data_IF_684941724696
#
_entry.id   IF_684941724696
#
_cell.length_a   1.000
_cell.length_b   1.000
_cell.length_c   1.000
_cell.angle_alpha   90.00
_cell.angle_beta   90.00
_cell.angle_gamma   90.00
#
_symmetry.space_group_name_H-M   'P 1'
#
loop_
_entity.id
_entity.type
_entity.pdbx_description
1 polymer ?
#
# COMPACT_ATOMS: atom_id res chain seq x y z
N UNK A 1 17.81 6.23 7.05
CA UNK A 1 17.91 4.84 5.77
C UNK A 1 17.02 5.79 4.58
N UNK A 2 17.81 6.13 3.81
CA UNK A 2 16.97 7.53 2.43
C UNK A 2 16.21 6.33 1.55
N UNK A 3 15.79 6.00 1.51
CA UNK A 3 14.65 5.37 0.26
C UNK A 3 14.78 6.32 -1.02
N UNK A 4 15.55 6.01 -2.08
CA UNK A 4 15.79 6.54 -3.07
C UNK A 4 14.25 5.90 -3.92
N UNK A 5 14.41 6.60 -4.81
CA UNK A 5 13.56 6.07 -6.28
C UNK A 5 13.97 4.94 -6.92
N UNK A 6 15.00 4.63 -6.87
CA UNK A 6 15.99 3.17 -6.74
C UNK A 6 15.37 1.98 -6.33
N UNK A 7 15.13 2.34 -4.78
CA UNK A 7 14.93 1.20 -4.27
C UNK A 7 13.25 0.54 -4.99
N UNK A 8 12.61 1.21 -5.21
CA UNK A 8 11.35 0.87 -5.75
C UNK A 8 11.41 0.12 -6.66
N UNK A 9 11.74 0.73 -7.79
CA UNK A 9 12.19 0.67 -9.18
C UNK A 9 13.04 -0.75 -9.01
N UNK A 10 13.89 -0.83 -8.58
CA UNK A 10 14.75 -2.35 -8.66
C UNK A 10 14.01 -3.80 -7.82
N UNK A 11 13.07 -3.18 -6.78
CA UNK A 11 12.24 -3.94 -6.03
C UNK A 11 10.99 -4.53 -7.63
N UNK A 12 10.40 -3.82 -8.29
CA UNK A 12 9.13 -3.62 -9.09
C UNK A 12 9.71 -4.75 -10.38
N UNK A 13 11.16 -4.43 -10.59
CA UNK A 13 11.43 -5.46 -11.43
C UNK A 13 11.50 -6.41 -11.05
N UNK A 14 12.32 -7.01 -9.70
CA UNK A 14 12.10 -8.31 -9.33
C UNK A 14 10.85 -8.98 -9.30
N UNK A 15 9.97 -8.28 -8.45
CA UNK A 15 8.63 -8.92 -8.39
C UNK A 15 8.09 -9.25 -9.54
N UNK A 16 7.89 -8.45 -10.92
CA UNK A 16 7.43 -8.98 -12.20
C UNK A 16 8.29 -10.42 -12.10
N UNK A 17 9.60 -10.25 -12.19
CA UNK A 17 10.27 -11.59 -12.37
C UNK A 17 10.05 -12.81 -11.78
N UNK A 18 9.12 -12.97 -10.56
CA UNK A 18 8.95 -13.85 -9.84
C UNK A 18 7.65 -13.69 -9.37
N UNK A 19 7.10 -13.34 -10.04
CA UNK A 19 5.21 -13.31 -9.97
C UNK A 19 4.91 -12.99 -9.19
N UNK A 20 5.09 -11.62 -8.17
CA UNK A 20 4.94 -11.04 -6.89
C UNK A 20 4.09 -9.89 -7.05
N UNK A 21 2.57 -9.23 -6.67
CA UNK A 21 1.64 -9.03 -6.65
C UNK A 21 2.29 -7.63 -5.24
N UNK A 22 2.81 -6.64 -5.68
CA UNK A 22 3.35 -5.69 -4.56
C UNK A 22 1.90 -4.12 -4.48
N UNK A 23 2.21 -3.98 -2.57
CA UNK A 23 1.45 -3.72 -2.26
C UNK A 23 1.88 -2.27 -1.40
N UNK A 24 1.89 -1.04 -1.05
CA UNK A 24 2.50 -0.38 -0.04
C UNK A 24 0.96 0.16 0.76
N UNK A 25 1.54 0.05 1.77
CA UNK A 25 0.20 0.22 3.09
C UNK A 25 1.31 1.76 3.70
N UNK A 26 0.66 2.97 4.08
CA UNK A 26 0.98 3.70 4.46
C UNK A 26 -0.32 3.83 5.54
N UNK A 27 -0.02 4.36 7.23
CA UNK A 27 -0.69 5.35 7.99
C UNK A 27 -1.30 6.81 7.73
N UNK A 28 0.17 7.32 7.45
CA UNK A 28 0.63 8.55 6.69
C UNK A 28 1.02 9.01 5.92
N UNK A 29 0.07 9.03 4.31
CA UNK A 29 0.37 8.99 2.99
C UNK A 29 0.81 10.46 2.67
N UNK A 30 0.55 11.09 3.28
CA UNK A 30 1.31 12.87 3.43
C UNK A 30 2.35 13.16 3.53
N UNK A 31 2.95 12.25 4.75
CA UNK A 31 4.22 12.53 4.48
C UNK A 31 5.81 11.88 3.39
N UNK A 32 4.90 11.09 2.55
CA UNK A 32 5.60 10.59 1.21
C UNK A 32 5.90 11.92 0.38
N UNK A 33 6.99 12.00 0.12
CA UNK A 33 7.67 12.45 -1.14
C UNK A 33 6.77 12.02 -2.61
N UNK A 34 6.18 13.39 -3.33
CA UNK A 34 5.40 13.12 -4.95
C UNK A 34 5.84 12.23 -5.31
N UNK A 35 7.36 11.97 -5.67
CA UNK A 35 7.84 11.18 -6.78
C UNK A 35 7.90 9.64 -6.02
N UNK A 36 7.81 9.86 -5.01
CA UNK A 36 7.93 8.12 -4.35
C UNK A 36 6.60 7.80 -4.46
N UNK A 37 5.21 8.51 -4.38
CA UNK A 37 3.50 7.93 -5.07
C UNK A 37 3.79 7.27 -5.96
N UNK A 38 4.46 8.30 -7.14
CA UNK A 38 4.33 8.34 -8.37
C UNK A 38 4.92 6.96 -8.93
N UNK A 39 6.16 6.32 -8.18
CA UNK A 39 6.65 5.15 -8.48
C UNK A 39 5.87 3.55 -7.87
N UNK A 40 5.57 3.92 -6.55
CA UNK A 40 4.32 3.14 -5.71
C UNK A 40 3.38 2.93 -6.88
N UNK A 41 2.65 3.69 -7.09
CA UNK A 41 1.55 3.63 -8.05
C UNK A 41 1.40 2.58 -9.13
N UNK A 42 2.82 3.23 -9.82
CA UNK A 42 3.70 2.10 -11.50
C UNK A 42 3.64 0.94 -10.73
N UNK A 43 4.32 0.60 -9.39
CA UNK A 43 4.63 -0.87 -9.12
C UNK A 43 3.42 -1.41 -8.92
N UNK A 44 2.97 -0.29 -8.23
CA UNK A 44 1.15 -1.91 -7.79
C UNK A 44 0.55 -1.95 -9.20
N UNK A 45 0.14 -0.86 -10.02
CA UNK A 45 -0.72 -0.97 -11.30
C UNK A 45 0.09 -2.40 -12.35
N UNK A 46 1.58 -2.03 -12.37
CA UNK A 46 2.21 -3.24 -13.08
C UNK A 46 2.09 -4.63 -12.66
N UNK A 47 1.94 -4.55 -11.14
CA UNK A 47 1.72 -6.01 -10.45
C UNK A 47 0.68 -6.56 -9.96
N UNK A 48 -0.02 -5.91 -10.89
CA UNK A 48 -1.67 -6.14 -10.26
C UNK A 48 -1.98 -7.44 -10.58
N UNK A 49 -1.73 -7.96 -12.00
CA UNK A 49 -1.86 -9.48 -12.96
C UNK A 49 -1.28 -10.33 -11.69
N UNK A 50 0.02 -9.92 -11.02
CA UNK A 50 0.51 -11.07 -10.46
C UNK A 50 -0.27 -12.05 -9.50
N UNK A 51 -0.45 -13.20 -9.03
CA UNK A 51 -0.88 -14.37 -8.32
C UNK A 51 -0.48 -14.91 -7.47
N UNK A 52 0.95 -14.60 -7.39
CA UNK A 52 1.94 -15.45 -6.62
C UNK A 52 1.86 -15.20 -4.91
N UNK A 53 3.15 -14.54 -4.71
CA UNK A 53 3.56 -13.84 -3.49
C UNK A 53 3.24 -12.46 -3.29
N UNK A 54 2.06 -12.37 -2.48
CA UNK A 54 1.88 -10.67 -2.19
C UNK A 54 2.66 -9.98 -1.33
N UNK A 55 3.19 -8.95 -1.78
CA UNK A 55 3.99 -8.13 -0.64
C UNK A 55 3.61 -7.00 -0.17
N UNK A 56 3.26 -6.76 0.55
CA UNK A 56 3.11 -5.58 1.48
C UNK A 56 4.21 -4.60 2.00
N UNK A 57 4.32 -3.20 1.43
CA UNK A 57 5.41 -2.65 2.03
C UNK A 57 5.02 -1.41 2.88
N UNK A 58 5.25 -1.85 3.83
CA UNK A 58 4.81 -0.60 5.13
C UNK A 58 5.94 0.69 5.22
N UNK A 59 5.10 1.39 4.31
CA UNK A 59 6.17 2.65 4.71
C UNK A 59 5.25 3.84 5.00
N UNK A 60 6.24 4.61 6.38
CA UNK A 60 5.37 5.40 7.31
C UNK A 60 4.24 4.83 8.15
N UNK A 61 4.03 3.71 8.14
CA UNK A 61 2.86 2.84 8.58
C UNK A 61 3.41 2.47 10.16
N UNK A 62 2.43 2.77 10.87
CA UNK A 62 1.70 2.53 12.43
C UNK A 62 0.56 1.97 12.50
N UNK A 63 0.80 0.35 13.76
CA UNK A 63 -0.02 -0.36 13.19
C UNK A 63 -1.61 0.20 14.57
N UNK A 64 -0.71 0.83 15.48
CA UNK A 64 -1.36 1.81 16.21
C UNK A 64 -2.19 3.00 15.62
N UNK A 65 -1.82 3.40 14.70
CA UNK A 65 -2.48 4.66 13.69
C UNK A 65 -3.23 4.15 12.76
N UNK A 66 -3.26 2.97 12.19
CA UNK A 66 -3.87 2.04 11.89
C UNK A 66 -5.35 1.47 12.26
N UNK A 67 -5.16 1.05 13.66
CA UNK A 67 -6.15 0.68 14.18
C UNK A 67 -7.03 2.29 14.51
N UNK A 68 -6.68 3.06 15.37
CA UNK A 68 -7.31 4.05 15.42
C UNK A 68 -7.74 5.18 14.42
N UNK A 69 -6.99 4.45 13.17
CA UNK A 69 -7.85 5.62 11.92
C UNK A 69 -9.07 4.71 11.48
N UNK A 70 -9.05 3.11 11.41
CA UNK A 70 -10.66 2.69 10.87
C UNK A 70 -10.95 2.99 12.27
N UNK A 71 -11.10 2.67 13.50
CA UNK A 71 -12.21 3.06 14.09
C UNK A 71 -12.80 4.43 13.85
N UNK A 72 -11.96 5.43 13.24
CA UNK A 72 -12.34 6.54 13.14
C UNK A 72 -13.11 6.60 12.08
N UNK A 73 -13.40 6.21 11.10
CA UNK A 73 -13.46 5.86 9.62
C UNK A 73 -14.71 5.22 9.97
N UNK A 74 -14.46 3.99 10.73
CA UNK A 74 -15.92 3.22 11.22
C UNK A 74 -16.98 3.88 11.83
N UNK A 75 -16.50 4.99 12.55
CA UNK A 75 -17.60 5.51 13.16
C UNK A 75 -18.32 6.85 12.71
N UNK A 76 -17.31 7.38 11.52
CA UNK A 76 -17.98 8.72 10.49
C UNK A 76 -19.13 7.70 9.60
N UNK A 77 -18.52 7.13 9.00
CA UNK A 77 -19.32 6.34 7.92
C UNK A 77 -20.35 5.48 8.57
N UNK A 78 -20.83 5.73 10.06
CA UNK A 78 -22.11 4.79 10.15
C UNK A 78 -22.31 3.41 10.46
N UNK A 79 -23.02 2.61 11.07
CA UNK A 79 -23.43 0.99 10.92
C UNK A 79 -23.42 0.81 9.22
N UNK A 80 -23.29 -0.03 8.61
CA UNK A 80 -22.92 -0.20 6.93
C UNK A 80 -24.41 -1.37 7.36
N UNK A 81 -25.89 -1.01 6.91
CA UNK A 81 -27.19 -2.21 7.19
C UNK A 81 -27.09 -2.53 5.99
N UNK A 82 -27.17 -4.01 6.85
CA UNK A 82 -26.88 -5.35 6.09
C UNK A 82 -27.86 -5.64 5.38
N UNK A 83 -27.73 -5.23 3.78
CA UNK A 83 -28.30 -6.23 3.30
C UNK A 83 -28.56 -7.32 3.59
N UNK A 84 -29.43 -8.11 3.80
CA UNK A 84 -30.28 -8.97 4.33
C UNK A 84 -30.02 -9.95 2.92
N UNK A 85 -29.38 -11.45 2.70
CA UNK A 85 -29.70 -11.93 1.51
C UNK A 85 -30.43 -13.17 2.88
#
# INVERSE_FOLDING_TARGET
MKLNDGFIHATLVRALAHNIRMRVLSSDPQKMPAFLVESIEEGETKTLHCDGLYLNLCLSYSARDEIAGACRNRYRDGPRRNESR
#
